data_IF_438344149306
#
_entry.id   IF_438344149306
#
_cell.length_a   1.000
_cell.length_b   1.000
_cell.length_c   1.000
_cell.angle_alpha   90.00
_cell.angle_beta   90.00
_cell.angle_gamma   90.00
#
_symmetry.space_group_name_H-M   'P 1'
#
loop_
_entity.id
_entity.type
_entity.pdbx_description
1 polymer ?
#
# COMPACT_ATOMS: atom_id res chain seq x y z
N UNK A 1 -0.55 -40.00 -5.59
CA UNK A 1 -1.22 -38.80 -4.53
C UNK A 1 -1.34 -38.42 -5.80
N UNK A 2 -2.69 -37.32 -5.18
CA UNK A 2 -3.43 -35.92 -5.75
C UNK A 2 -2.24 -35.05 -5.29
N UNK A 3 -1.93 -34.01 -6.53
CA UNK A 3 -1.38 -32.62 -5.74
C UNK A 3 -2.07 -31.79 -4.55
N UNK A 4 -3.09 -31.95 -4.43
CA UNK A 4 -3.85 -31.57 -2.91
C UNK A 4 -3.33 -31.93 -2.01
N UNK A 5 -3.04 -33.18 -1.54
CA UNK A 5 -2.13 -33.82 -0.23
C UNK A 5 -0.93 -33.74 -0.23
N UNK A 6 -0.08 -33.69 -1.76
CA UNK A 6 1.32 -33.18 -1.51
C UNK A 6 1.36 -32.09 -1.24
N UNK A 7 0.86 -30.91 -1.77
CA UNK A 7 0.67 -29.74 -1.06
C UNK A 7 0.44 -29.67 0.57
N UNK A 8 -0.68 -30.49 1.15
CA UNK A 8 -1.21 -30.17 2.45
C UNK A 8 -0.04 -30.76 2.97
N UNK A 9 0.73 -31.71 2.67
CA UNK A 9 1.78 -32.55 2.90
C UNK A 9 2.98 -31.41 3.28
N UNK A 10 3.06 -30.45 2.23
CA UNK A 10 4.64 -29.76 2.70
C UNK A 10 4.19 -28.20 3.02
N UNK A 11 3.19 -27.99 3.15
CA UNK A 11 2.43 -27.15 4.15
C UNK A 11 2.98 -27.85 5.20
N UNK A 12 2.14 -28.48 5.62
CA UNK A 12 2.64 -29.12 6.89
C UNK A 12 4.25 -29.41 7.35
N UNK A 13 4.44 -29.80 7.22
CA UNK A 13 6.28 -29.42 6.87
C UNK A 13 6.47 -27.98 6.89
N UNK A 14 6.41 -27.52 5.94
CA UNK A 14 6.92 -25.97 6.41
C UNK A 14 6.65 -25.42 7.38
N UNK A 15 5.02 -25.71 8.33
CA UNK A 15 4.56 -25.05 9.21
C UNK A 15 5.40 -25.40 10.65
N UNK A 16 5.70 -26.77 10.23
CA UNK A 16 6.18 -27.44 11.40
C UNK A 16 8.15 -26.76 11.74
N UNK A 17 8.63 -26.32 10.05
CA UNK A 17 10.04 -25.72 10.20
C UNK A 17 9.71 -24.50 10.71
N UNK A 18 9.03 -23.96 10.53
CA UNK A 18 8.50 -22.17 10.83
C UNK A 18 8.50 -21.96 12.02
N UNK A 19 7.61 -22.97 12.94
CA UNK A 19 7.36 -22.58 14.29
C UNK A 19 8.72 -23.05 15.35
N UNK A 20 9.65 -23.80 14.74
CA UNK A 20 10.76 -24.28 15.30
C UNK A 20 11.58 -22.78 15.08
N UNK A 21 11.80 -22.37 13.88
CA UNK A 21 12.56 -21.22 13.43
C UNK A 21 11.86 -20.45 14.23
N UNK A 22 10.80 -19.75 14.48
CA UNK A 22 10.21 -18.43 15.29
C UNK A 22 10.55 -18.50 16.57
N UNK A 23 10.37 -20.12 17.22
CA UNK A 23 10.77 -20.39 18.36
C UNK A 23 12.27 -19.98 18.81
N UNK A 24 13.30 -20.53 17.93
CA UNK A 24 15.18 -19.80 18.22
C UNK A 24 14.90 -18.33 18.53
N UNK A 25 14.30 -17.98 17.99
CA UNK A 25 13.99 -16.23 17.87
C UNK A 25 13.74 -15.72 19.33
N UNK A 26 14.82 -14.61 19.40
CA UNK A 26 14.46 -13.68 20.68
C UNK A 26 13.54 -12.84 20.83
N UNK A 27 13.86 -12.16 19.87
CA UNK A 27 12.58 -10.97 19.56
C UNK A 27 12.24 -11.08 17.75
N UNK A 28 11.03 -10.89 17.47
CA UNK A 28 9.89 -11.04 16.36
C UNK A 28 9.54 -9.44 16.47
N UNK A 29 8.71 -9.30 15.39
CA UNK A 29 7.57 -8.00 14.75
C UNK A 29 6.96 -8.93 13.87
N UNK A 30 5.75 -8.25 13.97
CA UNK A 30 4.57 -8.49 12.89
C UNK A 30 3.46 -7.98 12.26
N UNK A 31 3.69 -7.84 11.02
CA UNK A 31 2.78 -6.82 10.25
C UNK A 31 1.12 -7.57 10.19
N UNK A 32 -0.13 -6.80 10.07
CA UNK A 32 -1.07 -6.97 9.67
C UNK A 32 -1.62 -5.74 8.87
N UNK A 33 -2.68 -6.98 7.80
CA UNK A 33 -2.73 -6.28 6.85
C UNK A 33 -4.48 -6.73 6.72
N UNK A 34 -5.38 -5.48 6.66
CA UNK A 34 -6.82 -5.88 6.27
C UNK A 34 -7.49 -5.54 4.82
N UNK A 35 -7.54 -6.58 4.40
CA UNK A 35 -8.01 -5.86 2.53
C UNK A 35 -9.51 -6.83 2.05
N UNK A 36 -9.81 -5.99 1.82
CA UNK A 36 -11.36 -6.26 1.11
C UNK A 36 -11.07 -6.56 -0.22
N UNK A 37 -11.50 -7.38 -1.34
CA UNK A 37 -11.35 -7.68 -2.38
C UNK A 37 -12.47 -8.74 -3.22
N UNK A 38 -13.23 -8.58 -4.22
CA UNK A 38 -14.44 -9.17 -4.08
C UNK A 38 -15.71 -9.26 -3.20
N UNK A 39 -15.77 -8.39 -2.33
CA UNK A 39 -17.06 -8.37 -1.46
C UNK A 39 -16.19 -9.11 -0.29
N UNK A 40 -15.31 -9.72 -0.36
CA UNK A 40 -14.44 -10.43 1.03
C UNK A 40 -13.78 -9.58 1.41
N UNK A 41 -13.53 -9.52 2.78
CA UNK A 41 -12.23 -9.15 3.82
C UNK A 41 -11.13 -10.14 4.15
N UNK A 42 -10.03 -9.72 4.22
CA UNK A 42 -9.08 -11.38 4.26
C UNK A 42 -7.74 -10.08 5.33
N UNK A 43 -7.29 -11.26 5.93
CA UNK A 43 -6.49 -10.55 7.28
C UNK A 43 -5.17 -11.17 6.77
N UNK A 44 -4.04 -10.58 6.30
CA UNK A 44 -3.16 -11.17 6.04
C UNK A 44 -1.94 -10.90 7.36
N UNK A 45 -1.23 -11.75 8.19
CA UNK A 45 0.10 -11.67 8.57
C UNK A 45 1.00 -12.35 8.67
N UNK A 46 2.04 -11.30 9.01
CA UNK A 46 3.76 -11.64 7.90
C UNK A 46 4.73 -11.39 9.97
N UNK A 47 5.45 -12.37 9.74
CA UNK A 47 6.27 -12.27 11.31
C UNK A 47 7.44 -12.12 10.21
N UNK A 48 8.48 -11.27 11.31
CA UNK A 48 9.68 -11.10 10.25
C UNK A 48 10.84 -10.79 12.07
N UNK A 49 11.90 -11.00 11.32
CA UNK A 49 12.77 -11.48 12.46
C UNK A 49 14.34 -11.29 12.26
N UNK A 50 15.43 -10.34 12.54
CA UNK A 50 16.71 -10.81 12.12
C UNK A 50 17.55 -12.10 12.53
N UNK A 51 18.05 -12.52 11.36
CA UNK A 51 19.00 -13.77 11.66
C UNK A 51 20.19 -13.27 12.98
N UNK A 52 21.13 -13.43 13.76
CA UNK A 52 21.66 -13.52 14.91
C UNK A 52 23.27 -13.78 14.06
N UNK A 53 23.48 -14.27 12.75
CA UNK A 53 24.41 -14.80 11.90
C UNK A 53 24.99 -14.23 11.24
N UNK A 54 23.71 -13.82 10.39
CA UNK A 54 24.07 -13.11 8.52
C UNK A 54 23.82 -11.81 9.14
N UNK A 55 23.00 -11.21 10.12
CA UNK A 55 21.82 -9.89 10.10
C UNK A 55 20.93 -9.57 8.97
N UNK A 56 20.43 -10.50 8.20
CA UNK A 56 19.86 -10.53 7.52
C UNK A 56 18.24 -10.47 8.19
N UNK A 57 17.83 -9.59 7.70
CA UNK A 57 15.79 -9.52 8.01
C UNK A 57 15.61 -11.02 7.27
N UNK A 58 14.86 -11.92 7.80
CA UNK A 58 13.64 -12.77 7.07
C UNK A 58 12.25 -12.29 7.60
N UNK A 59 11.34 -13.17 6.77
CA UNK A 59 10.22 -12.89 7.06
C UNK A 59 9.35 -13.96 6.87
N UNK A 60 7.99 -14.35 7.09
CA UNK A 60 7.10 -15.50 7.03
C UNK A 60 5.79 -15.28 7.02
N UNK A 61 5.26 -15.47 5.62
CA UNK A 61 3.50 -15.34 6.06
C UNK A 61 3.33 -16.24 6.88
N UNK A 62 2.48 -15.83 7.98
CA UNK A 62 1.90 -16.97 9.16
C UNK A 62 0.26 -16.95 8.89
N UNK A 63 -0.16 -16.02 8.83
CA UNK A 63 -1.38 -15.93 7.76
C UNK A 63 -2.14 -15.68 6.81
N UNK A 64 -3.17 -16.04 5.70
CA UNK A 64 -3.78 -15.20 4.65
C UNK A 64 -5.48 -15.92 4.74
N UNK A 65 -6.15 -15.25 5.79
CA UNK A 65 -7.25 -16.14 6.17
C UNK A 65 -8.53 -14.98 5.59
N UNK A 66 -9.72 -15.61 5.83
CA UNK A 66 -11.06 -14.84 5.62
C UNK A 66 -11.23 -14.00 6.82
N UNK A 67 -11.39 -12.85 6.99
CA UNK A 67 -12.09 -12.10 7.85
C UNK A 67 -13.25 -11.96 7.82
N UNK A 68 -14.47 -12.35 8.70
CA UNK A 68 -15.80 -12.38 8.19
C UNK A 68 -16.95 -11.31 9.47
N UNK A 69 -17.54 -10.88 9.11
CA UNK A 69 -18.43 -9.95 9.96
C UNK A 69 -17.74 -8.57 9.77
N UNK A 70 -18.00 -7.50 10.66
CA UNK A 70 -17.47 -6.23 10.84
C UNK A 70 -15.83 -6.14 11.32
N UNK A 71 -15.10 -5.23 11.15
CA UNK A 71 -13.65 -5.06 11.53
C UNK A 71 -13.69 -3.95 12.85
N UNK A 72 -13.94 -4.86 13.62
CA UNK A 72 -14.53 -4.11 14.98
C UNK A 72 -12.65 -4.81 16.36
N UNK A 73 -12.39 -3.72 16.86
CA UNK A 73 -11.25 -4.13 18.12
C UNK A 73 -11.44 -5.82 18.54
N UNK A 74 -12.43 -6.08 18.86
CA UNK A 74 -12.36 -7.30 19.51
C UNK A 74 -12.62 -8.97 18.66
N UNK A 75 -12.69 -8.23 17.36
CA UNK A 75 -12.82 -9.39 16.24
C UNK A 75 -11.43 -9.62 15.75
N UNK A 76 -11.02 -8.64 15.62
CA UNK A 76 -9.65 -8.69 14.77
C UNK A 76 -8.60 -9.20 16.31
N UNK A 77 -8.89 -8.69 17.50
CA UNK A 77 -8.03 -8.94 18.52
C UNK A 77 -8.21 -10.32 18.78
N UNK A 78 -9.12 -10.80 18.72
CA UNK A 78 -9.23 -12.34 18.89
C UNK A 78 -8.76 -13.23 17.56
N UNK A 79 -8.77 -12.18 16.22
CA UNK A 79 -8.25 -13.37 15.35
C UNK A 79 -6.70 -13.46 15.04
N UNK A 80 -6.33 -12.58 15.62
CA UNK A 80 -4.74 -12.12 16.39
C UNK A 80 -4.31 -13.53 17.08
N UNK A 81 -4.90 -13.42 17.66
CA UNK A 81 -4.57 -14.24 19.03
C UNK A 81 -4.95 -15.09 19.11
N UNK A 82 -5.68 -16.03 17.97
CA UNK A 82 -5.41 -16.76 17.16
C UNK A 82 -4.28 -17.37 16.84
N UNK A 83 -4.01 -16.56 16.14
CA UNK A 83 -2.95 -17.03 15.07
C UNK A 83 -1.39 -16.79 15.96
N UNK A 84 -1.36 -15.47 16.21
CA UNK A 84 -0.10 -15.74 17.62
C UNK A 84 -0.32 -17.48 18.33
N UNK A 85 -1.53 -17.58 18.68
CA UNK A 85 -1.34 -18.76 19.56
C UNK A 85 -0.63 -19.99 18.77
N UNK A 86 -1.21 -20.38 17.38
CA UNK A 86 -0.78 -21.33 16.74
C UNK A 86 0.94 -21.17 16.24
N UNK A 87 1.49 -20.30 16.75
CA UNK A 87 2.87 -19.62 16.25
C UNK A 87 3.36 -19.92 17.41
N UNK A 88 3.18 -20.22 18.84
CA UNK A 88 3.66 -19.87 19.79
C UNK A 88 4.02 -18.80 20.31
N UNK A 89 3.41 -17.72 19.73
CA UNK A 89 4.07 -16.02 19.63
C UNK A 89 3.12 -15.59 20.96
N UNK A 90 3.52 -15.79 21.98
CA UNK A 90 2.65 -15.48 23.23
C UNK A 90 3.71 -14.57 24.36
N UNK A 91 3.02 -14.04 25.04
CA UNK A 91 3.67 -12.34 25.45
C UNK A 91 5.03 -12.33 26.18
N UNK A 92 5.53 -13.58 26.43
CA UNK A 92 6.73 -13.87 26.50
C UNK A 92 8.32 -13.33 25.72
N UNK A 93 7.59 -13.16 24.41
CA UNK A 93 8.24 -12.55 23.68
C UNK A 93 8.65 -10.99 23.52
N UNK A 94 9.02 -10.36 23.36
CA UNK A 94 8.41 -9.05 23.30
C UNK A 94 8.41 -8.55 21.85
N UNK A 95 7.06 -8.03 21.31
CA UNK A 95 6.49 -8.35 20.35
C UNK A 95 5.74 -6.72 19.92
N UNK A 96 6.85 -6.07 18.69
CA UNK A 96 6.04 -5.36 17.98
C UNK A 96 5.46 -5.11 16.44
N UNK A 97 3.82 -4.81 16.66
CA UNK A 97 2.90 -5.02 15.75
C UNK A 97 3.02 -3.37 14.38
N UNK A 98 3.69 -3.73 13.62
CA UNK A 98 3.96 -2.76 12.75
C UNK A 98 2.84 -3.04 11.45
N UNK A 99 1.82 -1.71 11.45
CA UNK A 99 0.89 -2.14 10.08
C UNK A 99 0.54 -1.08 9.03
N UNK A 100 0.75 -1.75 7.83
CA UNK A 100 0.71 -1.20 6.59
C UNK A 100 -0.78 -0.66 5.82
N UNK A 101 -1.06 0.42 6.25
CA UNK A 101 -2.76 0.74 5.75
C UNK A 101 -2.64 1.33 4.74
N UNK A 102 -3.58 1.66 3.48
CA UNK A 102 -3.97 2.24 2.22
C UNK A 102 -5.48 2.28 2.20
N UNK A 103 -5.80 3.14 3.23
CA UNK A 103 -6.77 4.24 2.84
C UNK A 103 -7.22 4.82 1.35
N UNK A 104 -8.30 4.05 1.04
CA UNK A 104 -9.34 5.18 -0.26
C UNK A 104 -10.64 4.91 0.08
N UNK A 105 -10.94 5.97 -0.13
CA UNK A 105 -13.12 6.65 -0.19
C UNK A 105 -13.35 6.10 -1.29
N UNK A 106 -14.98 5.76 -1.10
CA UNK A 106 -15.98 4.94 -2.14
C UNK A 106 -15.56 5.64 -3.72
N UNK A 107 -15.62 4.15 -4.20
CA UNK A 107 -16.53 3.97 -5.88
C UNK A 107 -17.19 2.97 -6.17
N UNK A 108 -18.07 3.18 -5.76
CA UNK A 108 -19.26 2.05 -6.94
C UNK A 108 -18.47 1.79 -8.11
N UNK A 109 -17.77 0.70 -8.66
CA UNK A 109 -18.31 -0.22 -9.68
C UNK A 109 -17.48 -1.49 -9.62
N UNK A 110 -18.02 -2.85 -9.29
CA UNK A 110 -17.15 -3.93 -8.77
C UNK A 110 -16.47 -4.54 -10.57
N UNK A 111 -14.74 -4.27 -9.88
CA UNK A 111 -14.04 -4.49 -11.52
C UNK A 111 -12.62 -5.57 -10.24
N UNK A 112 -13.35 -6.47 -8.92
CA UNK A 112 -12.34 -6.69 -8.29
C UNK A 112 -10.94 -6.08 -7.08
N UNK A 113 -11.29 -4.51 -7.25
CA UNK A 113 -10.17 -3.67 -6.46
C UNK A 113 -10.12 -3.89 -4.92
N UNK A 114 -8.85 -3.59 -4.90
CA UNK A 114 -8.63 -4.07 -3.40
C UNK A 114 -8.70 -3.13 -2.55
N UNK A 115 -9.74 -3.16 -1.76
CA UNK A 115 -9.68 -1.86 -0.56
C UNK A 115 -9.28 -2.62 0.70
N UNK A 116 -8.01 -1.56 1.57
CA UNK A 116 -7.66 -1.83 2.49
C UNK A 116 -8.60 -1.52 3.94
N UNK A 117 -8.15 -1.47 5.39
CA UNK A 117 -9.13 -1.25 6.29
C UNK A 117 -8.31 -0.33 7.03
N UNK A 118 -8.46 0.79 7.71
CA UNK A 118 -7.68 1.39 8.51
C UNK A 118 -7.11 0.50 10.09
N UNK A 119 -6.72 -0.66 10.21
CA UNK A 119 -6.61 -0.92 11.29
C UNK A 119 -6.25 -0.63 12.39
N UNK A 120 -5.54 0.39 12.15
CA UNK A 120 -4.89 1.20 13.68
C UNK A 120 -5.87 2.38 14.20
N UNK A 121 -7.46 2.53 13.15
CA UNK A 121 -7.94 3.46 14.06
C UNK A 121 -8.89 2.46 14.67
N UNK A 122 -9.02 1.41 14.05
CA UNK A 122 -9.71 0.59 14.65
C UNK A 122 -9.40 0.02 15.85
N UNK A 123 -7.80 -0.36 15.68
CA UNK A 123 -7.46 -0.66 17.52
C UNK A 123 -6.94 0.25 18.55
N UNK A 124 -6.90 1.54 17.76
CA UNK A 124 -6.82 2.47 19.06
C UNK A 124 -7.85 3.40 19.35
N UNK A 125 -9.21 3.45 18.61
CA UNK A 125 -10.59 3.32 19.38
C UNK A 125 -11.30 2.24 19.92
N UNK A 126 -10.58 1.48 20.37
CA UNK A 126 -11.23 0.18 21.29
C UNK A 126 -10.85 0.23 22.53
N UNK A 127 -9.61 1.56 23.09
CA UNK A 127 -9.59 1.55 24.40
C UNK A 127 -10.24 3.01 25.19
N UNK A 128 -11.38 2.09 25.63
CA UNK A 128 -12.61 2.46 26.50
C UNK A 128 -12.51 2.23 27.89
N UNK A 129 -12.00 3.47 28.93
CA UNK A 129 -11.17 2.99 30.24
C UNK A 129 -12.33 2.03 31.05
N UNK A 130 -13.25 1.92 30.38
CA UNK A 130 -14.42 1.25 31.51
C UNK A 130 -14.47 -0.77 31.20
N UNK A 131 -13.57 -0.79 30.42
CA UNK A 131 -13.57 -2.28 29.44
C UNK A 131 -13.68 -3.55 30.85
N UNK A 132 -15.00 -4.46 31.00
CA UNK A 132 -14.68 -5.23 31.96
C UNK A 132 -14.16 -6.13 31.68
N UNK A 133 -13.14 -7.32 32.94
CA UNK A 133 -12.67 -7.99 32.99
C UNK A 133 -12.99 -9.35 31.73
N UNK A 134 -12.26 -9.54 31.25
CA UNK A 134 -12.32 -10.44 29.82
C UNK A 134 -12.25 -10.26 28.39
N UNK A 135 -11.33 -9.18 28.42
CA UNK A 135 -11.08 -8.67 26.73
C UNK A 135 -9.45 -9.52 26.84
N UNK A 136 -9.78 -9.65 25.31
CA UNK A 136 -8.50 -9.63 24.64
C UNK A 136 -7.55 -8.19 24.63
N UNK A 137 -6.24 -8.42 25.14
CA UNK A 137 -5.09 -7.39 25.17
C UNK A 137 -4.05 -7.52 23.86
N UNK A 138 -3.86 -6.54 23.09
CA UNK A 138 -3.15 -6.67 22.34
C UNK A 138 -1.81 -5.97 22.66
N UNK A 139 -0.36 -6.55 22.23
CA UNK A 139 0.92 -5.83 22.12
C UNK A 139 0.41 -4.67 21.91
N UNK A 140 1.71 -3.71 22.24
CA UNK A 140 1.36 -1.61 21.75
C UNK A 140 1.69 -2.16 20.38
N UNK A 141 1.11 -0.95 19.88
CA UNK A 141 0.57 -1.33 17.93
C UNK A 141 1.58 0.20 17.73
N UNK A 142 2.30 0.34 16.81
CA UNK A 142 2.95 1.40 15.87
C UNK A 142 1.67 1.20 14.57
N UNK A 143 1.44 2.51 14.27
CA UNK A 143 1.32 3.64 12.56
C UNK A 143 2.40 2.62 11.46
N UNK A 144 2.08 2.09 10.50
CA UNK A 144 3.11 2.59 9.21
C UNK A 144 3.28 4.05 9.08
N UNK A 145 5.02 4.42 9.17
CA UNK A 145 5.05 5.37 8.54
C UNK A 145 4.96 6.01 7.31
N UNK A 146 5.19 4.58 6.17
CA UNK A 146 4.76 4.91 4.43
C UNK A 146 3.23 5.30 4.61
N UNK A 147 2.51 4.78 5.27
CA UNK A 147 1.03 5.23 4.98
C UNK A 147 0.74 6.50 5.44
N UNK A 148 1.23 7.04 6.88
CA UNK A 148 1.03 8.32 7.21
C UNK A 148 1.36 9.19 5.95
N UNK A 149 2.83 8.51 5.99
CA UNK A 149 3.31 9.77 4.59
C UNK A 149 2.48 9.72 3.50
N UNK A 150 1.80 8.68 3.04
CA UNK A 150 0.56 8.04 1.86
C UNK A 150 -0.61 9.48 2.28
N UNK A 151 -0.83 9.64 3.54
CA UNK A 151 -2.32 10.18 3.75
C UNK A 151 -1.65 11.52 3.64
N UNK A 152 -0.86 12.18 4.35
CA UNK A 152 -0.01 13.29 4.23
C UNK A 152 -0.37 13.99 2.95
N UNK A 153 0.60 13.46 2.14
CA UNK A 153 0.74 13.94 0.39
C UNK A 153 -0.48 13.73 -0.55
N UNK A 154 -1.94 12.64 0.04
CA UNK A 154 -2.60 13.48 -0.47
C UNK A 154 -3.37 14.20 0.59
N UNK A 155 -3.79 13.93 1.65
CA UNK A 155 -4.57 15.30 2.27
C UNK A 155 -4.46 17.02 1.66
N UNK A 156 -2.68 16.72 2.20
CA UNK A 156 -2.17 18.30 1.80
C UNK A 156 -2.46 18.60 0.21
N UNK A 157 -2.23 17.86 -0.79
CA UNK A 157 -2.72 18.52 -2.08
C UNK A 157 -4.36 18.81 -2.24
N UNK A 158 -5.32 18.18 -1.23
CA UNK A 158 -6.69 18.30 -1.39
C UNK A 158 -6.72 19.81 -0.75
N UNK A 159 -6.35 19.82 0.53
CA UNK A 159 -6.47 21.04 1.01
C UNK A 159 -5.98 22.33 0.43
N UNK A 160 -4.49 21.93 -0.34
CA UNK A 160 -4.19 23.18 -1.07
C UNK A 160 -5.03 23.64 -2.72
N UNK A 161 -5.70 22.52 -2.77
CA UNK A 161 -6.29 22.56 -4.47
C UNK A 161 -7.74 23.40 -3.66
N UNK A 162 -8.03 22.88 -2.39
CA UNK A 162 -9.32 23.42 -1.98
C UNK A 162 -9.48 24.95 -1.71
N UNK A 163 -8.24 25.38 -1.47
CA UNK A 163 -7.61 27.26 -1.40
C UNK A 163 -7.22 27.50 -2.73
N UNK A 164 -7.28 26.77 -3.70
CA UNK A 164 -6.42 27.28 -5.39
C UNK A 164 -7.16 27.00 -6.07
N UNK A 165 -8.89 27.64 -6.58
CA UNK A 165 -9.86 27.07 -7.34
C UNK A 165 -9.68 27.05 -8.66
N UNK A 166 -8.47 27.75 -9.18
CA UNK A 166 -7.79 27.99 -10.31
C UNK A 166 -6.97 26.24 -10.75
N UNK A 167 -6.10 26.11 -9.74
CA UNK A 167 -5.36 25.58 -9.99
C UNK A 167 -6.05 24.57 -9.62
N UNK A 168 -7.31 23.96 -9.05
CA UNK A 168 -8.18 23.05 -8.81
C UNK A 168 -8.54 22.42 -10.31
N UNK A 169 -9.01 23.18 -10.78
CA UNK A 169 -9.72 23.35 -12.24
C UNK A 169 -8.83 22.76 -13.09
N UNK A 170 -7.53 23.40 -13.23
CA UNK A 170 -6.48 23.02 -13.99
C UNK A 170 -6.17 20.85 -13.78
N UNK A 171 -5.84 20.54 -12.18
CA UNK A 171 -5.95 19.14 -11.34
C UNK A 171 -6.78 18.50 -12.24
N UNK A 172 -7.86 18.96 -11.96
CA UNK A 172 -8.84 18.11 -12.06
C UNK A 172 -8.73 18.15 -13.95
N UNK A 173 -8.96 18.48 -14.89
CA UNK A 173 -8.96 18.69 -15.78
C UNK A 173 -7.57 18.05 -16.49
N UNK A 174 -6.26 17.88 -15.90
CA UNK A 174 -5.43 17.42 -16.05
C UNK A 174 -5.15 15.61 -15.93
N UNK A 175 -5.67 15.92 -14.69
CA UNK A 175 -6.00 14.34 -14.35
C UNK A 175 -7.31 13.81 -15.10
N UNK A 176 -8.26 14.08 -15.26
CA UNK A 176 -9.22 13.42 -15.77
C UNK A 176 -8.70 12.90 -17.34
N UNK A 177 -8.07 13.43 -18.01
CA UNK A 177 -7.13 13.66 -19.37
C UNK A 177 -6.03 12.23 -19.45
N UNK A 178 -5.13 11.99 -18.13
CA UNK A 178 -4.43 11.03 -17.62
C UNK A 178 -5.47 10.28 -17.42
N UNK A 179 -6.30 9.79 -16.64
CA UNK A 179 -7.22 8.82 -16.47
C UNK A 179 -7.63 8.32 -17.36
N UNK A 180 -8.32 8.82 -18.65
CA UNK A 180 -8.94 8.75 -19.77
C UNK A 180 -7.61 7.34 -20.70
N UNK A 181 -6.25 8.16 -20.84
CA UNK A 181 -5.23 7.63 -21.18
C UNK A 181 -4.86 6.37 -20.58
N UNK A 182 -5.06 6.48 -19.72
CA UNK A 182 -4.81 4.87 -18.70
C UNK A 182 -5.56 3.78 -19.06
N UNK A 183 -6.82 4.07 -18.62
CA UNK A 183 -7.80 3.42 -19.18
C UNK A 183 -7.80 2.67 -20.50
N UNK A 184 -7.63 4.09 -21.65
CA UNK A 184 -7.65 3.31 -23.26
C UNK A 184 -6.65 2.51 -23.36
N UNK A 185 -5.31 2.49 -22.72
CA UNK A 185 -4.43 2.05 -22.87
C UNK A 185 -4.46 0.62 -22.44
N UNK A 186 -4.65 0.31 -20.92
CA UNK A 186 -5.21 -0.68 -20.05
C UNK A 186 -6.10 -1.62 -21.01
N UNK A 187 -7.19 -0.75 -21.78
CA UNK A 187 -8.34 -1.97 -22.51
C UNK A 187 -8.28 -2.17 -23.82
N UNK A 188 -7.14 -1.75 -24.31
CA UNK A 188 -7.37 -1.83 -25.67
C UNK A 188 -5.86 -2.28 -26.12
N UNK A 189 -5.82 -3.50 -27.02
CA UNK A 189 -4.19 -3.78 -27.36
C UNK A 189 -3.88 -2.72 -28.47
N UNK A 190 -4.67 -2.14 -29.29
CA UNK A 190 -4.31 -1.18 -30.31
C UNK A 190 -3.78 -0.17 -29.43
N UNK A 191 -3.88 0.54 -28.56
CA UNK A 191 -4.11 1.67 -27.87
C UNK A 191 -3.01 1.42 -27.16
N UNK A 192 -2.40 0.90 -26.63
CA UNK A 192 -1.21 -0.07 -25.93
C UNK A 192 0.23 -0.08 -26.90
N UNK A 193 -0.15 -0.95 -28.07
CA UNK A 193 0.45 -0.88 -29.20
C UNK A 193 1.02 0.44 -30.02
N UNK A 194 -0.01 1.80 -30.03
CA UNK A 194 0.18 2.68 -30.41
C UNK A 194 0.82 3.54 -29.71
N UNK A 195 1.06 3.50 -28.43
CA UNK A 195 1.68 3.93 -26.82
C UNK A 195 3.07 3.10 -27.04
N UNK A 196 3.28 1.88 -27.13
CA UNK A 196 4.70 1.35 -27.17
C UNK A 196 5.49 2.15 -28.20
N UNK A 197 4.84 2.42 -29.46
CA UNK A 197 5.49 2.58 -30.58
C UNK A 197 6.18 4.17 -30.33
N UNK A 198 5.40 5.17 -29.47
CA UNK A 198 5.34 6.54 -29.16
C UNK A 198 6.93 6.91 -27.82
N UNK A 199 6.33 5.78 -27.05
CA UNK A 199 7.28 6.18 -25.72
C UNK A 199 8.32 4.82 -26.01
N UNK A 200 8.37 4.08 -26.50
CA UNK A 200 9.17 2.46 -26.04
C UNK A 200 8.82 1.69 -24.99
N UNK A 201 7.85 2.58 -24.18
CA UNK A 201 7.21 1.92 -22.72
C UNK A 201 6.34 1.81 -22.46
N UNK A 202 5.91 1.11 -21.84
CA UNK A 202 4.05 0.77 -21.36
C UNK A 202 3.93 1.89 -20.38
N UNK A 203 2.83 2.49 -20.89
CA UNK A 203 1.80 3.36 -19.64
C UNK A 203 2.24 2.87 -18.13
N UNK A 204 2.50 3.44 -17.48
CA UNK A 204 1.82 2.76 -15.91
C UNK A 204 0.57 2.93 -15.48
N UNK A 205 -0.49 2.20 -15.47
CA UNK A 205 -1.46 2.44 -15.06
C UNK A 205 -1.61 2.57 -13.34
N UNK A 206 -1.82 3.41 -12.50
CA UNK A 206 -1.80 3.81 -11.21
C UNK A 206 -2.58 2.87 -10.45
N UNK A 207 -2.11 2.31 -9.51
CA UNK A 207 -3.00 1.40 -8.55
C UNK A 207 -3.31 2.38 -7.64
N UNK A 208 -4.52 2.54 -7.79
CA UNK A 208 -5.73 3.32 -6.37
C UNK A 208 -4.75 2.70 -4.77
N UNK A 209 -4.02 1.58 -4.62
CA UNK A 209 -4.14 1.88 -3.11
C UNK A 209 -2.34 2.12 -2.84
N UNK A 210 -1.46 2.66 -3.73
CA UNK A 210 -0.58 3.13 -3.59
C UNK A 210 -0.23 5.19 -4.31
N UNK A 211 -0.38 6.05 -3.53
CA UNK A 211 -0.02 7.29 -4.20
C UNK A 211 1.37 7.12 -4.95
N UNK A 212 2.36 6.49 -4.69
CA UNK A 212 3.54 6.32 -5.67
C UNK A 212 3.74 5.85 -6.85
N UNK A 213 2.67 5.34 -7.10
CA UNK A 213 2.29 4.25 -8.24
C UNK A 213 1.40 5.50 -9.25
N UNK A 214 1.07 6.65 -8.17
CA UNK A 214 0.02 7.07 -8.82
C UNK A 214 0.93 8.69 -9.65
N UNK A 215 2.31 8.96 -8.97
CA UNK A 215 3.03 9.84 -8.87
C UNK A 215 3.73 9.27 -10.25
N UNK A 216 4.16 7.80 -10.36
CA UNK A 216 5.33 7.43 -11.17
C UNK A 216 4.13 7.59 -12.41
N UNK A 217 3.02 7.08 -12.64
CA UNK A 217 2.19 7.17 -14.15
C UNK A 217 2.01 8.61 -14.59
N UNK A 218 2.29 9.12 -13.55
CA UNK A 218 2.43 10.91 -14.34
C UNK A 218 3.41 11.67 -14.18
N UNK A 219 4.63 10.40 -13.92
CA UNK A 219 5.99 11.18 -14.72
C UNK A 219 6.21 10.42 -15.88
N UNK A 220 5.46 8.95 -15.89
CA UNK A 220 5.66 8.02 -17.47
C UNK A 220 5.01 9.32 -18.36
N UNK A 221 3.63 9.51 -18.34
CA UNK A 221 3.56 11.03 -18.82
C UNK A 221 3.97 11.92 -19.00
N UNK A 222 4.78 12.97 -18.60
CA UNK A 222 5.47 13.68 -18.54
C UNK A 222 7.40 13.56 -19.42
N UNK A 223 7.53 12.59 -18.99
CA UNK A 223 8.49 11.83 -19.47
C UNK A 223 8.33 12.04 -21.30
N UNK A 224 7.44 11.88 -21.52
CA UNK A 224 7.07 12.53 -23.13
C UNK A 224 6.57 13.82 -23.36
N UNK A 225 6.79 13.70 -25.04
CA UNK A 225 6.78 15.18 -25.32
C UNK A 225 5.33 15.43 -25.58
N UNK A 226 4.75 16.56 -25.07
CA UNK A 226 3.40 17.05 -25.32
C UNK A 226 2.53 17.26 -27.20
N UNK A 227 3.65 17.13 -27.75
CA UNK A 227 3.49 16.72 -28.83
C UNK A 227 3.16 15.31 -29.50
N UNK A 228 4.04 14.45 -28.71
CA UNK A 228 3.23 13.20 -28.98
C UNK A 228 2.29 12.32 -28.12
N UNK A 229 2.50 13.40 -27.20
CA UNK A 229 0.96 12.68 -26.01
C UNK A 229 -0.05 13.28 -27.03
N UNK A 230 -0.43 14.62 -27.84
CA UNK A 230 -1.48 15.38 -28.22
C UNK A 230 -1.70 14.48 -29.47
N UNK A 231 -0.68 13.65 -30.26
CA UNK A 231 -0.86 13.09 -31.17
C UNK A 231 -1.74 11.64 -31.20
N UNK A 232 -0.92 11.24 -29.65
CA UNK A 232 -1.60 10.18 -29.33
C UNK A 232 -3.41 10.45 -28.61
N UNK A 233 -3.86 11.17 -27.92
CA UNK A 233 -5.13 11.27 -27.59
C UNK A 233 -5.58 11.71 -29.07
N UNK A 234 -5.60 12.24 -30.21
CA UNK A 234 -6.15 12.43 -31.24
C UNK A 234 -6.37 11.20 -31.73
N UNK A 235 -5.25 10.29 -31.69
CA UNK A 235 -5.46 8.46 -32.41
C UNK A 235 -6.11 7.61 -31.72
N UNK A 236 -6.29 8.13 -30.17
CA UNK A 236 -7.22 7.66 -29.49
C UNK A 236 -8.58 8.01 -29.12
N UNK A 237 -9.04 9.20 -29.83
CA UNK A 237 -9.96 9.88 -29.60
C UNK A 237 -9.99 10.71 -28.33
N UNK A 238 -9.12 11.14 -27.72
CA UNK A 238 -9.24 11.60 -26.56
C UNK A 238 -9.26 12.98 -26.56
N UNK A 239 -9.90 13.92 -25.34
CA UNK A 239 -9.47 15.27 -25.23
C UNK A 239 -8.25 15.28 -25.27
N UNK A 240 -7.10 16.75 -25.90
CA UNK A 240 -5.67 16.65 -25.89
C UNK A 240 -5.18 17.63 -24.50
N UNK A 241 -4.58 17.66 -23.87
CA UNK A 241 -3.64 18.01 -23.24
C UNK A 241 -3.45 19.98 -23.55
N UNK A 242 -3.79 20.68 -22.88
CA UNK A 242 -3.14 21.79 -23.34
C UNK A 242 -1.92 22.33 -22.97
N UNK A 243 -1.06 23.53 -23.08
CA UNK A 243 0.24 23.68 -22.23
C UNK A 243 -0.04 24.00 -20.73
N UNK A 244 -0.95 24.78 -20.40
CA UNK A 244 -0.98 25.05 -18.73
C UNK A 244 -1.22 23.51 -18.07
N UNK A 245 -2.03 22.67 -18.31
CA UNK A 245 -2.05 21.29 -17.86
C UNK A 245 -0.92 20.27 -17.81
N UNK A 246 -0.38 20.36 -19.05
CA UNK A 246 1.25 19.54 -18.80
C UNK A 246 2.20 20.39 -18.14
N UNK A 247 2.64 22.06 -18.42
CA UNK A 247 3.37 22.58 -17.12
C UNK A 247 2.76 22.63 -15.90
N UNK A 248 1.68 22.13 -15.58
CA UNK A 248 1.10 22.12 -14.17
C UNK A 248 1.61 20.73 -13.74
N UNK A 249 1.14 19.46 -14.80
CA UNK A 249 1.81 18.16 -14.36
C UNK A 249 3.19 18.08 -14.07
N UNK A 250 4.47 18.64 -14.49
CA UNK A 250 5.77 18.63 -14.68
C UNK A 250 5.92 19.45 -13.45
N UNK A 251 5.47 20.46 -12.78
CA UNK A 251 5.97 21.36 -11.81
C UNK A 251 5.09 20.79 -10.41
N UNK A 252 4.36 19.54 -10.57
CA UNK A 252 3.49 18.48 -9.78
C UNK A 252 4.18 17.90 -9.21
N UNK A 253 4.64 17.48 -9.97
CA UNK A 253 5.54 16.18 -10.40
C UNK A 253 7.12 16.43 -9.33
N UNK A 254 7.60 17.77 -10.14
CA UNK A 254 8.50 18.23 -9.43
C UNK A 254 8.32 18.78 -8.09
N UNK A 255 7.57 18.75 -7.55
CA UNK A 255 7.19 19.57 -6.08
C UNK A 255 7.44 18.20 -5.31
N UNK A 256 6.70 16.87 -5.81
CA UNK A 256 6.41 15.69 -5.07
C UNK A 256 7.19 14.37 -5.11
N UNK A 257 8.05 14.58 -6.08
CA UNK A 257 9.45 13.83 -6.54
C UNK A 257 9.95 13.42 -4.72
N UNK A 258 10.08 14.95 -3.98
CA UNK A 258 10.45 14.03 -2.23
C UNK A 258 9.41 12.89 -1.70
N UNK A 259 8.57 13.41 -1.80
CA UNK A 259 7.35 12.48 -0.82
C UNK A 259 7.70 11.12 -2.01
N UNK A 260 7.29 10.75 -3.25
CA UNK A 260 8.28 9.48 -3.79
C UNK A 260 8.90 8.54 -2.98
N UNK A 261 10.33 9.50 -3.42
CA UNK A 261 11.52 9.08 -2.73
C UNK A 261 11.07 8.36 -1.28
N UNK A 262 10.53 9.37 -0.40
CA UNK A 262 10.38 8.97 0.83
C UNK A 262 9.72 7.52 0.86
N UNK A 263 8.56 7.65 0.17
CA UNK A 263 7.52 6.55 0.22
C UNK A 263 8.11 5.29 -0.13
N UNK A 264 8.92 5.53 -1.29
CA UNK A 264 10.07 4.04 -1.68
C UNK A 264 10.75 3.71 -0.64
N UNK A 265 11.67 4.50 -0.09
CA UNK A 265 12.48 4.04 1.04
C UNK A 265 11.77 3.57 2.22
N UNK A 266 10.85 3.66 2.62
CA UNK A 266 9.87 3.36 3.86
C UNK A 266 9.32 2.33 3.55
N UNK A 267 8.86 2.02 2.08
CA UNK A 267 8.00 0.95 1.49
C UNK A 267 8.86 -0.54 1.57
N UNK A 268 10.69 -0.19 1.09
CA UNK A 268 11.18 -1.04 0.94
C UNK A 268 11.57 -2.41 1.50
N UNK A 269 11.28 -3.55 0.91
CA UNK A 269 11.06 -4.75 1.67
C UNK A 269 12.68 -4.92 1.77
N UNK A 270 13.50 -4.38 1.18
CA UNK A 270 15.02 -5.23 1.65
C UNK A 270 15.42 -3.89 2.51
N UNK A 271 15.41 -3.04 2.58
CA UNK A 271 16.42 -1.85 3.03
C UNK A 271 15.49 -0.25 3.86
N UNK A 272 14.44 -0.87 4.37
CA UNK A 272 13.50 -0.34 5.10
C UNK A 272 14.03 -1.03 6.43
N UNK A 273 14.72 -0.26 7.38
CA UNK A 273 14.97 -0.69 8.93
C UNK A 273 14.36 -0.04 9.71
N UNK A 274 14.19 -0.10 11.08
CA UNK A 274 13.81 0.55 12.37
C UNK A 274 14.28 2.40 11.92
N UNK A 275 15.27 2.24 11.95
CA UNK A 275 16.64 3.05 11.78
C UNK A 275 16.51 4.19 10.37
N UNK A 276 16.01 3.74 9.54
CA UNK A 276 15.56 4.08 8.16
C UNK A 276 14.17 5.68 8.41
N UNK A 277 13.65 5.53 9.50
CA UNK A 277 12.72 6.71 9.68
C UNK A 277 12.73 8.08 9.73
N UNK A 278 13.40 8.20 11.09
CA UNK A 278 14.27 9.58 10.95
C UNK A 278 14.68 9.96 9.92
N UNK A 279 15.95 9.37 9.75
CA UNK A 279 16.31 10.75 8.23
C UNK A 279 16.07 10.27 7.56
N UNK A 280 15.29 9.54 7.12
CA UNK A 280 14.40 9.80 6.02
C UNK A 280 12.99 11.24 6.13
N UNK A 281 12.98 11.28 7.10
CA UNK A 281 11.94 12.37 7.54
C UNK A 281 12.87 13.73 7.55
N UNK A 282 14.14 13.68 8.09
CA UNK A 282 14.98 14.62 7.67
C UNK A 282 15.28 15.19 6.74
N UNK A 283 15.46 14.27 5.72
CA UNK A 283 15.71 14.08 5.07
C UNK A 283 14.64 15.23 4.11
N UNK A 284 13.43 14.49 3.40
CA UNK A 284 12.13 15.05 3.52
C UNK A 284 11.94 16.25 4.18
N UNK A 285 11.94 16.81 5.16
CA UNK A 285 11.54 18.14 5.98
C UNK A 285 12.43 19.18 5.17
N UNK A 286 14.02 19.00 4.90
CA UNK A 286 14.84 19.75 4.79
C UNK A 286 14.62 20.12 2.88
N UNK A 287 14.04 19.76 2.03
CA UNK A 287 13.40 19.88 0.73
C UNK A 287 12.40 20.47 0.61
#
# INVERSE_FOLDING_TARGET
TTFAKELDRNYTAMEIELKKTIDEQQYVSTTADIWTAHNKSFLGVTVHWINSETLQRNKAAIACRRFRGRHTYDAIASELEDIFSQYGLTAEKEYQQVESVEDEEEVEEDDGEVAFTDLHSVLAGGYDEDAQQGMCVLPAHYRCAAHTLNLIATNEIDKWLASNPESRAVYRSSTAKCSALWTKASRSTVASECLEKISERKLIVPSVTRWNSFYDAYVRIIEMQLTDINNLCTQLQIKCMNEREYQFLKKYCSILKPFSIALDILQGEETCFYGTLQPTLEVLMAK
#
